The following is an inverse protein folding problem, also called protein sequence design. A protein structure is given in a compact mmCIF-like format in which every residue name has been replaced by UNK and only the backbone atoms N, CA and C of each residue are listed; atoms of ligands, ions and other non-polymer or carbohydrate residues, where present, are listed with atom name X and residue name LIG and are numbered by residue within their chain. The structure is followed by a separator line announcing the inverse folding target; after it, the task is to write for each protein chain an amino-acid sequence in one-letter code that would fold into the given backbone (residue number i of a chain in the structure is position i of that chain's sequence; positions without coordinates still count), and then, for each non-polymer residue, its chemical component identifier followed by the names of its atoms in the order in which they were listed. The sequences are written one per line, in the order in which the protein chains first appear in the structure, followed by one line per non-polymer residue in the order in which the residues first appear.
data_IF_239125907550
#
_entry.id   IF_239125907550
#
_cell.length_a   1.000
_cell.length_b   1.000
_cell.length_c   1.000
_cell.angle_alpha   90.00
_cell.angle_beta   90.00
_cell.angle_gamma   90.00
#
_symmetry.space_group_name_H-M   'P 1'
#
loop_
_entity.id
_entity.type
_entity.pdbx_description
1 polymer ?
#
# COMPACT_ATOMS: atom_id res chain seq x y z
N UNK A 1 -9.00 16.51 4.82
CA UNK A 1 -8.18 15.27 5.59
C UNK A 1 -6.97 16.77 5.80
N UNK A 2 -5.78 16.85 6.17
CA UNK A 2 -4.51 17.73 6.39
C UNK A 2 -3.52 16.49 5.45
N UNK A 3 -2.07 16.73 5.10
CA UNK A 3 -1.50 15.98 4.32
C UNK A 3 -0.51 16.06 5.81
N UNK A 4 -0.66 14.04 5.69
CA UNK A 4 0.10 13.98 6.91
C UNK A 4 1.67 13.87 6.71
N UNK A 5 2.27 15.09 7.27
CA UNK A 5 3.23 15.89 7.31
C UNK A 5 4.41 15.40 8.25
N UNK A 6 4.42 13.69 7.77
CA UNK A 6 5.37 12.95 8.64
C UNK A 6 7.03 13.19 7.53
N UNK A 7 8.10 12.71 8.53
CA UNK A 7 9.15 12.58 7.45
C UNK A 7 9.38 11.27 6.73
N UNK A 8 8.17 10.59 6.38
CA UNK A 8 8.34 9.73 6.25
C UNK A 8 7.31 9.83 4.97
N UNK A 9 6.26 10.69 4.98
CA UNK A 9 5.63 11.16 4.05
C UNK A 9 6.70 12.16 2.82
N UNK A 10 7.88 13.10 3.93
CA UNK A 10 8.45 13.67 2.97
C UNK A 10 9.67 12.92 2.13
N UNK A 11 10.21 12.12 2.54
CA UNK A 11 10.65 11.31 2.18
C UNK A 11 10.09 10.95 0.34
N UNK A 12 9.34 10.24 0.81
CA UNK A 12 8.26 9.53 -0.58
C UNK A 12 7.82 10.83 -1.36
N UNK A 13 7.25 11.94 -1.18
CA UNK A 13 7.71 13.22 -1.60
C UNK A 13 8.81 13.40 -2.42
N UNK A 14 9.74 13.17 -1.90
CA UNK A 14 11.21 13.96 -2.64
C UNK A 14 11.56 12.54 -3.63
N UNK A 15 11.55 11.35 -3.17
CA UNK A 15 11.87 10.54 -4.17
C UNK A 15 10.87 10.33 -5.31
N UNK A 16 9.23 10.70 -5.34
CA UNK A 16 8.57 11.13 -5.94
C UNK A 16 8.96 11.89 -7.68
N UNK A 17 8.90 12.93 -6.77
CA UNK A 17 9.65 14.36 -7.33
C UNK A 17 11.29 13.62 -8.65
N UNK A 18 11.96 13.14 -7.39
CA UNK A 18 12.96 12.41 -8.03
C UNK A 18 12.97 11.62 -9.21
N UNK A 19 11.97 10.70 -9.37
CA UNK A 19 11.64 9.78 -10.26
C UNK A 19 10.86 10.25 -11.15
N UNK A 20 10.01 10.92 -10.97
CA UNK A 20 9.08 11.51 -12.57
C UNK A 20 9.05 13.14 -12.44
N UNK A 21 9.77 13.48 -11.90
CA UNK A 21 10.01 15.33 -12.00
C UNK A 21 8.54 16.12 -11.61
N UNK A 22 8.02 15.08 -11.09
CA UNK A 22 6.28 15.63 -11.10
C UNK A 22 6.43 16.10 -8.82
N UNK A 23 6.17 16.99 -8.74
CA UNK A 23 5.57 17.65 -7.40
C UNK A 23 4.48 17.00 -6.96
N UNK A 24 4.28 16.53 -5.80
CA UNK A 24 3.08 16.25 -4.34
C UNK A 24 3.11 17.29 -3.30
N UNK A 25 3.27 18.79 -3.98
CA UNK A 25 2.72 19.95 -3.07
C UNK A 25 1.22 19.97 -3.02
N UNK A 26 0.65 19.67 -4.19
CA UNK A 26 -0.82 19.49 -4.40
C UNK A 26 -1.21 18.92 -2.93
N UNK A 27 -1.89 18.81 -2.15
CA UNK A 27 -3.19 18.16 -0.80
C UNK A 27 -3.84 16.97 -2.48
N UNK A 28 -4.10 17.55 -3.42
CA UNK A 28 -4.94 15.96 -4.34
C UNK A 28 -3.88 15.21 -4.97
N UNK A 29 -2.89 15.60 -5.41
CA UNK A 29 -1.92 14.89 -6.15
C UNK A 29 -0.74 13.93 -4.85
N UNK A 30 -0.59 14.98 -3.97
CA UNK A 30 -0.02 14.22 -2.80
C UNK A 30 -0.50 13.17 -1.79
N UNK A 31 -2.09 13.43 -1.48
CA UNK A 31 -2.94 12.13 -1.24
C UNK A 31 -2.92 10.66 -1.95
N UNK A 32 -3.31 10.89 -3.46
CA UNK A 32 -3.69 9.81 -3.75
C UNK A 32 -2.35 9.29 -5.02
N UNK A 33 -1.19 9.98 -4.98
CA UNK A 33 -0.09 8.87 -5.15
C UNK A 33 0.54 8.70 -3.91
N UNK A 34 0.33 8.95 -2.61
CA UNK A 34 0.76 7.90 -1.23
C UNK A 34 -0.50 6.97 -0.57
N UNK A 35 -1.61 6.95 -1.24
CA UNK A 35 -2.28 6.18 -0.82
C UNK A 35 -2.20 5.06 -1.79
N UNK A 36 -2.08 5.01 -3.13
CA UNK A 36 -1.85 4.32 -3.86
C UNK A 36 -0.70 3.72 -4.06
N UNK A 37 0.49 4.47 -3.57
CA UNK A 37 1.84 3.44 -2.92
C UNK A 37 1.87 2.73 -2.09
N UNK A 38 0.83 2.74 -0.47
CA UNK A 38 0.82 2.02 0.29
C UNK A 38 0.10 1.20 -0.26
N UNK A 39 -0.93 1.35 -0.74
CA UNK A 39 -2.12 -0.14 -1.58
C UNK A 39 -0.98 -0.57 -1.90
N UNK A 40 -0.72 -0.33 -2.95
CA UNK A 40 0.48 -1.28 -3.81
C UNK A 40 1.17 -1.72 -2.52
N UNK A 41 2.50 -1.20 -1.81
CA UNK A 41 2.72 -2.21 -0.77
C UNK A 41 2.36 -3.47 -0.10
N UNK A 42 1.21 -2.97 0.33
CA UNK A 42 0.36 -4.27 0.77
C UNK A 42 -0.31 -5.25 0.22
N UNK A 43 -0.89 -4.77 -1.52
CA UNK A 43 -1.11 -5.88 -2.08
C UNK A 43 0.14 -6.99 -2.28
N UNK A 44 1.47 -6.51 -2.86
CA UNK A 44 2.49 -7.02 -3.19
C UNK A 44 3.06 -7.87 -2.11
N UNK A 45 2.74 -7.56 -0.58
CA UNK A 45 3.14 -8.01 0.69
C UNK A 45 1.99 -9.19 0.53
N UNK A 46 0.88 -9.10 0.55
CA UNK A 46 -0.43 -10.32 0.43
C UNK A 46 0.27 -11.17 -0.37
N UNK A 47 0.43 -11.01 -1.76
CA UNK A 47 0.63 -12.05 -2.63
C UNK A 47 1.94 -13.11 -2.55
N UNK A 48 3.19 -12.11 -2.13
CA UNK A 48 4.35 -12.68 -1.55
C UNK A 48 3.82 -13.97 -0.25
N UNK A 49 2.68 -13.57 0.62
CA UNK A 49 2.44 -14.57 1.63
C UNK A 49 1.44 -15.53 1.28
N UNK A 50 0.64 -15.20 -0.03
CA UNK A 50 -0.47 -16.31 -0.39
C UNK A 50 -0.10 -17.05 -1.75
N UNK A 51 0.87 -16.85 -2.53
CA UNK A 51 0.94 -17.04 -3.89
C UNK A 51 1.74 -18.44 -3.87
N UNK A 52 1.61 -19.44 -4.52
CA UNK A 52 2.22 -20.78 -4.48
C UNK A 52 2.51 -21.33 -5.73
N UNK A 53 3.42 -22.15 -6.17
CA UNK A 53 3.91 -22.96 -7.63
C UNK A 53 2.75 -24.28 -7.56
N UNK A 54 1.95 -24.43 -8.51
CA UNK A 54 1.56 -25.82 -9.52
C UNK A 54 2.43 -26.77 -9.17
N UNK A 55 1.88 -27.66 -9.17
CA UNK A 55 2.45 -28.79 -9.85
C UNK A 55 2.86 -29.12 -11.81
N UNK A 56 1.97 -27.86 -12.19
CA UNK A 56 2.77 -27.39 -13.58
C UNK A 56 3.87 -26.58 -13.52
N UNK A 57 3.87 -25.98 -12.16
CA UNK A 57 5.10 -24.67 -12.43
C UNK A 57 4.81 -23.63 -12.55
N UNK A 58 3.34 -23.26 -12.08
CA UNK A 58 2.30 -22.12 -12.53
C UNK A 58 2.54 -21.22 -11.15
N UNK A 59 2.63 -19.76 -11.36
CA UNK A 59 2.24 -18.76 -10.16
C UNK A 59 0.95 -18.80 -10.15
N UNK A 60 0.38 -19.32 -8.89
CA UNK A 60 -1.30 -19.34 -8.51
C UNK A 60 -1.19 -18.52 -7.55
N UNK A 61 -2.49 -17.42 -7.57
CA UNK A 61 -2.75 -16.52 -6.74
C UNK A 61 -4.40 -16.59 -6.23
N UNK A 62 -4.58 -17.17 -5.03
CA UNK A 62 -5.92 -17.13 -5.01
C UNK A 62 -6.48 -16.34 -4.49
N UNK A 63 -7.58 -15.83 -5.41
CA UNK A 63 -8.46 -14.42 -5.32
C UNK A 63 -9.15 -14.39 -3.69
N UNK A 64 -9.60 -15.46 -3.25
CA UNK A 64 -10.19 -15.64 -1.64
C UNK A 64 -9.09 -15.61 -0.61
N UNK A 65 -7.68 -15.80 -1.02
CA UNK A 65 -6.42 -16.18 -0.16
C UNK A 65 -6.00 -14.72 -0.08
N UNK A 66 -5.83 -13.83 -1.13
CA UNK A 66 -4.85 -12.66 -1.14
C UNK A 66 -5.84 -11.65 -0.67
N UNK A 67 -7.45 -11.68 -0.98
CA UNK A 67 -8.57 -11.23 -0.17
C UNK A 67 -8.30 -10.65 1.51
N UNK A 68 -8.61 -11.83 1.89
CA UNK A 68 -7.89 -12.41 3.21
C UNK A 68 -6.93 -11.94 3.59
N UNK A 69 -5.85 -12.13 2.95
CA UNK A 69 -4.28 -11.85 3.62
C UNK A 69 -4.26 -9.96 3.28
N UNK A 70 -4.80 -9.14 2.89
CA UNK A 70 -5.09 -8.09 3.08
C UNK A 70 -5.48 -7.67 3.92
N UNK A 71 -6.89 -7.99 4.18
CA UNK A 71 -7.55 -7.69 5.24
C UNK A 71 -6.97 -7.69 6.59
N UNK A 72 -6.41 -8.57 6.57
CA UNK A 72 -5.32 -9.55 7.54
C UNK A 72 -3.81 -8.34 7.78
N UNK A 73 -3.75 -7.23 7.21
CA UNK A 73 -2.54 -6.80 7.48
C UNK A 73 -2.85 -6.13 8.70
N UNK A 74 -1.15 -6.00 9.55
CA UNK A 74 -1.39 -5.84 11.01
C UNK A 74 -0.71 -4.64 10.94
N UNK A 75 -1.26 -3.38 11.10
CA UNK A 75 -0.44 -1.75 11.31
C UNK A 75 1.10 -2.12 10.47
N UNK A 76 0.69 -1.84 9.37
CA UNK A 76 1.70 -1.83 8.22
C UNK A 76 1.95 0.02 7.71
N UNK A 77 3.54 0.09 8.75
CA UNK A 77 3.69 1.49 8.45
C UNK A 77 4.20 1.92 6.95
N UNK A 78 3.34 2.90 6.79
CA UNK A 78 2.99 3.02 5.28
C UNK A 78 3.61 4.81 5.70
N UNK A 79 3.55 5.20 4.43
CA UNK A 79 3.71 7.00 4.25
C UNK A 79 2.24 7.74 4.83
N UNK A 80 1.40 6.66 3.98
CA UNK A 80 0.23 7.50 4.77
C UNK A 80 -0.17 7.58 6.15
N UNK A 81 0.58 6.83 7.08
CA UNK A 81 0.71 6.46 8.45
C UNK A 81 0.68 4.76 8.82
N UNK A 82 0.16 4.92 9.87
CA UNK A 82 -0.25 3.23 10.27
C UNK A 82 -1.59 2.79 9.86
N UNK A 83 -1.20 1.19 8.62
CA UNK A 83 -2.80 1.14 7.59
C UNK A 83 -3.19 -0.53 8.72
N UNK A 84 -4.17 -0.83 8.97
CA UNK A 84 -5.03 -1.66 9.24
C UNK A 84 -6.19 -1.80 8.72
N UNK A 85 -6.60 -2.79 8.93
CA UNK A 85 -8.05 -2.71 8.25
C UNK A 85 -9.05 -3.67 9.18
N UNK A 86 -10.41 -3.53 9.41
CA UNK A 86 -11.76 -4.07 9.76
C UNK A 86 -11.77 -5.18 8.58
N UNK A 87 -12.97 -5.70 9.63
CA UNK A 87 -13.86 -7.12 8.81
C UNK A 87 -14.36 -6.90 7.50
N UNK A 88 -14.44 -5.77 6.50
CA UNK A 88 -14.96 -5.40 5.65
C UNK A 88 -14.04 -4.72 4.59
N UNK A 89 -12.66 -4.38 5.25
CA UNK A 89 -11.58 -4.30 4.52
C UNK A 89 -11.61 -2.34 4.73
N UNK A 90 -12.27 -1.60 5.27
CA UNK A 90 -11.58 -0.30 5.58
C UNK A 90 -10.81 -0.17 6.59
N UNK A 91 -9.79 1.09 6.28
CA UNK A 91 -9.09 1.65 7.11
C UNK A 91 -9.42 2.06 8.14
N UNK A 92 -8.86 1.65 9.34
CA UNK A 92 -9.17 1.86 10.51
C UNK A 92 -8.12 2.42 11.23
N UNK A 93 -8.09 3.77 12.35
CA UNK A 93 -7.08 4.14 12.86
C UNK A 93 -5.94 3.53 13.62
#
# INVERSE_FOLDING_TARGET
MQPVNTGVYQDFARRYQGRYGQSLDSVESGFYAAYAYDATVILIKAIEIVAVVDEAGNLVIGRQALANAVRATPGHQGVTGIISFDKRGDRVP
#
